data_IF_027026153953
#
_entry.id   IF_027026153953
#
_cell.length_a   1.000
_cell.length_b   1.000
_cell.length_c   1.000
_cell.angle_alpha   90.00
_cell.angle_beta   90.00
_cell.angle_gamma   90.00
#
_symmetry.space_group_name_H-M   'P 1'
#
loop_
_entity.id
_entity.type
_entity.pdbx_description
1 polymer ?
#
# COMPACT_ATOMS: atom_id res chain seq x y z
N UNK A 1 -6.91 -3.37 -11.57
CA UNK A 1 -6.12 -4.07 -10.42
C UNK A 1 -4.90 -4.79 -10.03
N UNK A 2 -4.02 -4.37 -9.54
CA UNK A 2 -2.71 -4.80 -9.61
C UNK A 2 -2.88 -5.81 -8.63
N UNK A 3 -2.06 -7.09 -9.20
CA UNK A 3 -2.08 -8.67 -8.79
C UNK A 3 -0.30 -8.74 -8.66
N UNK A 4 -0.10 -9.53 -7.42
CA UNK A 4 1.56 -9.10 -6.94
C UNK A 4 1.73 -10.83 -6.45
N UNK A 5 2.79 -11.47 -6.80
CA UNK A 5 2.86 -12.75 -6.61
C UNK A 5 4.12 -13.19 -5.76
N UNK A 6 3.37 -13.09 -4.37
CA UNK A 6 3.85 -13.18 -2.54
C UNK A 6 4.75 -14.01 -2.56
N UNK A 7 5.66 -14.72 -3.66
CA UNK A 7 5.44 -16.31 -3.54
C UNK A 7 6.70 -16.87 -2.84
N UNK A 8 7.53 -15.90 -2.24
CA UNK A 8 8.61 -16.70 -1.15
C UNK A 8 8.15 -15.56 -0.09
N UNK A 9 8.40 -14.89 -0.22
CA UNK A 9 7.95 -13.59 1.26
C UNK A 9 6.83 -12.61 1.07
N UNK A 10 5.69 -12.58 1.50
CA UNK A 10 4.43 -11.92 1.47
C UNK A 10 5.37 -10.18 1.22
N UNK A 11 4.32 -9.51 0.97
CA UNK A 11 5.10 -7.89 0.89
C UNK A 11 4.70 -7.35 1.80
N UNK A 12 5.23 -6.62 2.63
CA UNK A 12 5.66 -6.23 4.50
C UNK A 12 5.07 -4.36 3.93
N UNK A 13 5.89 -3.90 2.72
CA UNK A 13 5.51 -2.65 2.56
C UNK A 13 5.19 -2.43 0.79
N UNK A 14 3.90 -1.21 0.78
CA UNK A 14 4.23 -1.18 -0.75
C UNK A 14 4.65 0.73 -0.74
N UNK A 15 5.53 1.06 -1.57
CA UNK A 15 5.97 2.58 -1.85
C UNK A 15 4.50 2.91 -3.15
N UNK A 16 3.89 3.81 -3.17
CA UNK A 16 3.22 4.29 -4.05
C UNK A 16 3.41 5.61 -4.52
N UNK A 17 3.81 6.63 -5.69
CA UNK A 17 4.11 7.69 -5.82
C UNK A 17 3.43 7.83 -7.43
N UNK A 18 2.65 9.05 -7.01
CA UNK A 18 1.51 9.69 -7.54
C UNK A 18 2.11 10.80 -8.97
N UNK A 19 2.35 11.10 -10.03
CA UNK A 19 2.42 11.35 -10.66
C UNK A 19 2.11 12.36 -11.80
N UNK A 20 1.67 13.44 -12.57
CA UNK A 20 1.01 14.00 -13.58
C UNK A 20 1.86 14.08 -14.64
N UNK A 21 1.31 13.74 -15.46
CA UNK A 21 1.89 13.72 -17.00
C UNK A 21 1.14 14.66 -18.13
N UNK A 22 1.36 16.04 -18.29
CA UNK A 22 0.94 16.89 -19.02
C UNK A 22 1.19 16.94 -20.98
N UNK A 23 2.19 16.14 -21.22
CA UNK A 23 2.57 15.57 -21.96
C UNK A 23 3.56 14.62 -22.77
N UNK A 24 3.42 14.34 -23.88
CA UNK A 24 4.93 13.56 -24.37
C UNK A 24 6.73 14.56 -24.22
N UNK A 25 6.39 15.66 -24.05
CA UNK A 25 7.16 16.19 -24.08
C UNK A 25 7.96 16.92 -22.29
N UNK A 26 6.59 16.71 -21.70
CA UNK A 26 6.97 17.23 -20.24
C UNK A 26 7.73 16.18 -19.27
N UNK A 27 8.63 16.66 -18.01
CA UNK A 27 9.17 16.20 -17.26
C UNK A 27 7.83 15.37 -15.86
N UNK A 28 7.66 14.43 -15.15
CA UNK A 28 6.75 13.98 -14.80
C UNK A 28 6.52 14.42 -13.21
N UNK A 29 5.80 15.45 -13.34
CA UNK A 29 5.53 16.24 -12.00
C UNK A 29 4.98 15.19 -10.80
N UNK A 30 5.84 14.91 -9.64
CA UNK A 30 5.87 14.64 -8.67
C UNK A 30 4.22 15.29 -7.99
N UNK A 31 3.02 14.68 -7.96
CA UNK A 31 1.90 14.88 -7.04
C UNK A 31 1.69 14.64 -5.62
N UNK A 32 2.35 13.46 -5.35
CA UNK A 32 2.82 12.90 -3.69
C UNK A 32 3.24 11.70 -3.91
N UNK A 33 3.71 10.89 -2.18
CA UNK A 33 4.10 9.81 -2.70
C UNK A 33 3.31 9.18 -0.91
N UNK A 34 3.34 7.93 -0.84
CA UNK A 34 2.77 7.28 0.41
C UNK A 34 3.15 5.99 0.27
N UNK A 35 3.81 5.40 1.72
CA UNK A 35 4.45 4.37 2.07
C UNK A 35 3.21 3.36 2.79
N UNK A 36 3.15 2.23 2.31
CA UNK A 36 2.39 1.50 3.23
C UNK A 36 2.65 0.25 3.81
N UNK A 37 3.01 0.26 4.69
CA UNK A 37 3.14 -0.99 5.95
C UNK A 37 2.40 -1.72 5.79
N UNK A 38 2.29 -2.98 5.37
CA UNK A 38 1.06 -3.95 5.43
C UNK A 38 1.33 -4.73 6.62
N UNK A 39 2.29 -4.85 7.56
CA UNK A 39 2.39 -5.55 9.19
C UNK A 39 2.45 -4.68 9.93
N UNK A 40 1.72 -3.12 9.88
CA UNK A 40 1.37 -2.31 10.79
C UNK A 40 -0.02 -2.04 10.53
N UNK A 41 -0.63 -2.68 9.30
CA UNK A 41 -2.02 -2.19 9.08
C UNK A 41 -3.27 -3.60 9.04
N UNK A 42 -4.43 -2.78 9.89
CA UNK A 42 -5.07 -4.09 9.98
C UNK A 42 -5.64 -4.60 8.49
N UNK A 43 -6.02 -5.72 8.35
CA UNK A 43 -6.80 -6.31 7.28
C UNK A 43 -7.56 -5.38 7.04
N UNK A 44 -8.95 -5.41 7.85
CA UNK A 44 -10.17 -4.68 7.63
C UNK A 44 -9.95 -3.56 7.68
N UNK A 45 -8.53 -2.74 7.79
CA UNK A 45 -8.41 -1.61 7.45
C UNK A 45 -8.26 -1.64 5.93
N UNK A 46 -7.37 -2.14 5.62
CA UNK A 46 -6.66 -2.52 4.08
C UNK A 46 -7.94 -2.67 2.79
N UNK A 47 -8.93 -2.76 3.25
CA UNK A 47 -10.39 -3.20 2.37
C UNK A 47 -10.76 -2.04 2.06
N UNK A 48 -10.84 -0.88 2.45
CA UNK A 48 -11.18 0.71 2.14
C UNK A 48 -10.40 1.50 2.83
N UNK A 49 -9.09 1.60 2.53
CA UNK A 49 -8.32 3.44 3.52
C UNK A 49 -8.41 4.51 2.14
N UNK A 50 -8.30 5.44 2.80
CA UNK A 50 -8.22 6.74 2.59
C UNK A 50 -6.82 7.03 3.01
N UNK A 51 -5.49 7.85 2.52
CA UNK A 51 -4.11 7.49 3.31
C UNK A 51 -3.85 9.32 2.35
N UNK A 52 -3.24 10.40 3.05
CA UNK A 52 -3.16 11.12 3.19
C UNK A 52 -1.51 11.49 2.13
N UNK A 53 -1.61 11.82 1.12
CA UNK A 53 -0.01 11.40 0.55
C UNK A 53 0.30 12.74 0.86
N UNK A 54 2.24 12.44 0.85
CA UNK A 54 3.08 13.40 1.24
C UNK A 54 3.63 14.14 -0.29
N UNK A 55 4.46 15.25 0.06
CA UNK A 55 4.52 15.91 -1.29
C UNK A 55 4.17 17.68 -0.94
N UNK A 56 5.10 17.92 -1.55
CA UNK A 56 4.79 19.91 -1.68
C UNK A 56 3.49 19.92 -1.80
N UNK A 57 3.02 19.36 -3.21
CA UNK A 57 1.40 19.57 -3.88
C UNK A 57 0.48 18.68 -2.92
N UNK A 58 0.63 17.49 -2.88
CA UNK A 58 -0.15 16.66 -2.15
C UNK A 58 -0.64 17.45 -0.69
N UNK A 59 0.49 17.99 0.06
CA UNK A 59 -0.16 18.99 1.30
C UNK A 59 -0.83 20.07 0.92
N UNK A 60 -0.71 20.63 -0.13
CA UNK A 60 -0.96 21.63 -0.13
C UNK A 60 -2.73 21.84 -0.57
N UNK A 61 -3.13 20.73 -1.43
CA UNK A 61 -3.92 20.17 -1.67
C UNK A 61 -4.69 19.38 -1.27
N UNK A 62 -4.38 18.86 0.15
CA UNK A 62 -4.59 18.01 1.21
C UNK A 62 -5.24 16.69 0.04
N UNK A 63 -4.37 15.98 -0.53
CA UNK A 63 -4.61 15.36 -1.51
C UNK A 63 -4.30 13.70 -0.59
N UNK A 64 -5.40 12.91 -1.11
CA UNK A 64 -5.57 11.22 -0.64
C UNK A 64 -5.85 10.26 -1.39
N UNK A 65 -4.93 9.35 -1.16
CA UNK A 65 -4.98 8.42 -2.15
C UNK A 65 -5.81 7.25 -1.63
N UNK A 66 -6.79 6.75 -2.32
CA UNK A 66 -7.61 5.71 -2.07
C UNK A 66 -7.59 4.13 -2.66
N UNK A 67 -7.17 3.14 -1.83
CA UNK A 67 -7.02 2.36 -2.06
C UNK A 67 -7.52 1.31 -1.05
N UNK A 68 -7.68 0.29 -2.32
CA UNK A 68 -8.31 -0.99 -1.42
C UNK A 68 -7.04 -2.23 -1.93
N UNK A 69 -6.77 -2.92 -0.88
CA UNK A 69 -6.60 -3.60 -1.13
C UNK A 69 -6.85 -5.44 -0.28
N UNK A 70 -6.42 -6.42 -1.18
CA UNK A 70 -7.33 -7.66 -0.87
C UNK A 70 -5.95 -8.79 -1.44
N UNK A 71 -6.37 -9.99 0.16
CA UNK A 71 -5.34 -10.86 0.41
C UNK A 71 -5.87 -12.16 -0.65
N UNK A 72 -5.63 -12.66 -1.48
CA UNK A 72 -6.15 -13.89 -2.00
C UNK A 72 -5.07 -15.03 -1.93
N UNK A 73 -5.22 -15.82 -1.18
CA UNK A 73 -3.85 -16.84 -1.11
C UNK A 73 -4.47 -18.09 -2.13
N UNK A 74 -3.97 -18.42 -3.30
CA UNK A 74 -3.88 -19.49 -4.39
C UNK A 74 -2.88 -20.68 -3.99
N UNK A 75 -2.11 -20.46 -3.03
CA UNK A 75 -0.77 -21.51 -2.69
C UNK A 75 -1.28 -22.62 -1.08
N UNK A 76 -2.60 -22.53 -0.44
CA UNK A 76 -2.95 -22.80 0.39
C UNK A 76 -2.90 -22.37 2.15
N UNK A 77 -3.73 -22.76 2.91
CA UNK A 77 -3.93 -21.75 3.90
C UNK A 77 -2.93 -21.45 5.36
N UNK A 78 -1.12 -21.96 5.09
CA UNK A 78 -0.34 -22.07 6.00
C UNK A 78 0.13 -20.79 5.59
N UNK A 79 0.70 -20.73 4.42
CA UNK A 79 1.28 -19.12 4.00
C UNK A 79 0.41 -17.70 4.43
N UNK A 80 -1.04 -17.94 4.04
CA UNK A 80 -1.61 -16.66 4.56
C UNK A 80 -1.73 -16.89 6.26
N UNK A 81 -1.60 -17.55 7.16
CA UNK A 81 -1.64 -18.20 8.46
C UNK A 81 -0.37 -17.52 8.61
N UNK A 82 1.02 -17.90 8.35
CA UNK A 82 2.62 -17.09 8.69
C UNK A 82 1.80 -15.29 7.97
N UNK A 83 1.96 -15.12 7.20
CA UNK A 83 1.77 -13.98 6.92
C UNK A 83 0.66 -13.03 7.92
N UNK A 84 -1.08 -13.63 8.70
CA UNK A 84 -1.55 -12.89 9.50
C UNK A 84 -0.69 -12.49 10.82
N UNK A 85 -0.07 -14.36 11.18
CA UNK A 85 0.79 -14.22 12.44
C UNK A 85 2.14 -13.17 12.11
N UNK A 86 2.52 -13.21 11.32
CA UNK A 86 3.81 -11.71 11.57
C UNK A 86 2.97 -10.32 11.26
N UNK A 87 1.87 -10.15 10.81
CA UNK A 87 0.92 -8.76 10.84
C UNK A 87 0.75 -8.75 12.41
N UNK A 88 0.29 -9.95 13.48
CA UNK A 88 -0.27 -9.97 14.66
C UNK A 88 0.75 -9.33 15.45
N UNK A 89 2.16 -10.08 15.51
CA UNK A 89 3.40 -9.74 16.16
C UNK A 89 4.01 -8.59 15.74
N UNK A 90 3.93 -7.87 15.05
CA UNK A 90 4.48 -6.60 14.60
C UNK A 90 3.39 -5.55 15.09
N UNK A 91 2.09 -5.35 15.01
CA UNK A 91 1.11 -4.67 15.69
C UNK A 91 0.58 -4.84 16.95
N UNK A 92 1.34 -5.78 17.29
CA UNK A 92 0.87 -5.93 18.70
C UNK A 92 2.32 -5.03 19.81
N UNK A 93 2.92 -4.46 19.16
CA UNK A 93 3.95 -3.63 20.15
C UNK A 93 3.54 -2.15 20.28
N UNK A 94 2.62 -2.27 21.34
CA UNK A 94 2.04 -1.20 22.19
C UNK A 94 2.61 -0.07 22.60
#
# INVERSE_FOLDING_TARGET
VFEFDAMDDPPSVMDVEVYDFDGPFDEATSLGHVEINFLKSNLDDLADIWIPLKGKLAQTYQSKLHLRVFLSNTKGTEVAREYISKMEKEVGKK
#
